data_IF_056564557311
#
_entry.id   IF_056564557311
#
_cell.length_a   1.000
_cell.length_b   1.000
_cell.length_c   1.000
_cell.angle_alpha   90.00
_cell.angle_beta   90.00
_cell.angle_gamma   90.00
#
_symmetry.space_group_name_H-M   'P 1'
#
loop_
_entity.id
_entity.type
_entity.pdbx_description
1 polymer ?
#
# COMPACT_ATOMS: atom_id res chain seq x y z
N UNK A 1 6.20 -5.45 -6.51
CA UNK A 1 5.18 -6.80 -7.32
C UNK A 1 4.36 -6.70 -7.97
N UNK A 2 4.25 -7.74 -9.42
CA UNK A 2 3.23 -7.14 -10.87
C UNK A 2 1.85 -7.73 -10.20
N UNK A 3 1.22 -6.60 -10.36
CA UNK A 3 -0.48 -6.66 -9.85
C UNK A 3 -0.89 -6.96 -11.23
N UNK A 4 -1.94 -8.44 -11.06
CA UNK A 4 -2.06 -8.82 -11.80
C UNK A 4 -3.73 -7.41 -13.11
N UNK A 5 -3.57 -6.84 -14.20
CA UNK A 5 -4.38 -5.98 -14.26
C UNK A 5 -5.29 -6.56 -15.21
N UNK A 6 -6.88 -5.82 -14.94
CA UNK A 6 -7.72 -6.30 -15.80
C UNK A 6 -8.71 -5.45 -16.07
N UNK A 7 -9.55 -5.09 -17.50
CA UNK A 7 -10.00 -4.25 -17.68
C UNK A 7 -11.70 -4.30 -16.76
N UNK A 8 -12.74 -3.31 -16.59
CA UNK A 8 -13.73 -3.04 -16.27
C UNK A 8 -14.74 -3.90 -16.59
N UNK A 9 -14.60 -4.08 -18.20
CA UNK A 9 -15.42 -5.21 -19.33
C UNK A 9 -15.08 -6.80 -18.94
N UNK A 10 -13.93 -6.99 -19.18
CA UNK A 10 -13.28 -8.25 -18.99
C UNK A 10 -13.84 -8.38 -16.85
N UNK A 11 -13.38 -7.74 -16.27
CA UNK A 11 -14.11 -8.09 -14.96
C UNK A 11 -15.32 -8.30 -14.52
N UNK A 12 -16.51 -7.43 -15.39
CA UNK A 12 -17.91 -7.36 -15.17
C UNK A 12 -17.87 -9.15 -15.84
N UNK A 13 -17.04 -9.81 -16.74
CA UNK A 13 -17.81 -10.99 -16.95
C UNK A 13 -17.35 -12.13 -16.46
N UNK A 14 -16.10 -11.69 -15.37
CA UNK A 14 -15.77 -12.64 -14.56
C UNK A 14 -15.30 -12.54 -12.87
N UNK A 15 -16.07 -11.75 -12.80
CA UNK A 15 -16.21 -11.35 -11.01
C UNK A 15 -15.97 -12.32 -10.22
N UNK A 16 -16.93 -12.84 -9.70
CA UNK A 16 -16.98 -14.49 -9.17
C UNK A 16 -15.55 -15.04 -8.78
N UNK A 17 -15.29 -15.16 -10.47
CA UNK A 17 -14.07 -16.08 -10.40
C UNK A 17 -12.27 -15.05 -10.05
N UNK A 18 -12.46 -14.43 -10.22
CA UNK A 18 -11.70 -13.34 -9.84
C UNK A 18 -11.42 -13.17 -8.19
N UNK A 19 -12.98 -12.95 -7.88
CA UNK A 19 -12.79 -12.51 -6.35
C UNK A 19 -12.21 -14.76 -5.43
N UNK A 20 -12.69 -15.54 -5.98
CA UNK A 20 -11.87 -16.70 -5.85
C UNK A 20 -10.54 -17.04 -5.87
N UNK A 21 -10.10 -15.93 -7.06
CA UNK A 21 -8.54 -16.03 -7.30
C UNK A 21 -7.76 -15.47 -5.91
N UNK A 22 -8.61 -13.86 -5.82
CA UNK A 22 -8.03 -13.64 -4.68
C UNK A 22 -8.06 -13.66 -3.59
N UNK A 23 -9.05 -14.17 -3.37
CA UNK A 23 -9.05 -14.78 -1.68
C UNK A 23 -8.18 -16.29 -1.94
N UNK A 24 -8.10 -17.20 -2.93
CA UNK A 24 -7.01 -18.32 -2.62
C UNK A 24 -5.80 -17.83 -2.70
N UNK A 25 -5.49 -17.01 -3.62
CA UNK A 25 -4.15 -16.55 -3.54
C UNK A 25 -3.78 -15.44 -2.47
N UNK A 26 -4.15 -14.72 -2.39
CA UNK A 26 -4.05 -13.40 -1.15
C UNK A 26 -3.27 -12.47 -2.06
N UNK A 27 -2.77 -12.17 -3.49
CA UNK A 27 -2.80 -11.53 -4.62
C UNK A 27 -3.89 -10.41 -4.45
N UNK A 28 -3.06 -9.38 -5.19
CA UNK A 28 -4.21 -8.13 -5.06
C UNK A 28 -4.36 -7.80 -6.66
N UNK A 29 -5.30 -7.26 -7.30
CA UNK A 29 -5.58 -7.35 -8.58
C UNK A 29 -6.33 -5.76 -8.86
N UNK A 30 -5.79 -5.23 -9.98
CA UNK A 30 -6.04 -3.73 -10.25
C UNK A 30 -7.00 -4.14 -11.52
N UNK A 31 -8.00 -3.54 -11.40
CA UNK A 31 -9.00 -3.02 -12.15
C UNK A 31 -8.81 -1.48 -12.82
N UNK A 32 -9.24 -2.07 -14.40
CA UNK A 32 -8.36 -0.87 -15.45
C UNK A 32 -10.04 -0.45 -16.27
N UNK A 33 -9.88 0.68 -16.44
CA UNK A 33 -10.88 1.96 -17.03
C UNK A 33 -10.18 2.34 -18.35
N UNK A 34 -10.25 1.84 -19.76
CA UNK A 34 -9.73 2.51 -20.90
C UNK A 34 -8.11 1.98 -20.48
N UNK A 35 -7.12 1.39 -19.82
CA UNK A 35 -6.06 0.62 -19.31
C UNK A 35 -5.64 1.66 -18.35
N UNK A 36 -5.94 2.56 -17.69
CA UNK A 36 -5.69 3.20 -16.53
C UNK A 36 -6.12 2.60 -15.39
N UNK A 37 -5.13 2.68 -14.53
CA UNK A 37 -5.86 1.49 -12.87
C UNK A 37 -6.83 2.75 -12.34
N UNK A 38 -8.11 1.93 -11.96
CA UNK A 38 -8.67 2.76 -11.40
C UNK A 38 -9.53 2.16 -9.61
N UNK A 39 -9.50 1.00 -9.69
CA UNK A 39 -9.45 0.11 -8.45
C UNK A 39 -8.51 -0.58 -8.36
N UNK A 40 -8.44 -1.37 -7.17
CA UNK A 40 -8.00 -2.87 -6.60
C UNK A 40 -8.91 -3.74 -5.96
N UNK A 41 -8.47 -4.85 -6.45
CA UNK A 41 -9.05 -5.37 -5.56
C UNK A 41 -8.39 -6.86 -5.09
N UNK A 42 -8.83 -6.67 -3.45
CA UNK A 42 -7.76 -7.20 -2.55
C UNK A 42 -8.19 -8.29 -1.72
N UNK A 43 -7.84 -9.70 -0.79
CA UNK A 43 -8.23 -10.07 0.12
C UNK A 43 -8.32 -8.94 1.38
N UNK A 44 -9.68 -8.95 1.68
CA UNK A 44 -9.58 -8.32 3.06
C UNK A 44 -9.39 -9.30 4.24
N UNK A 45 -8.45 -8.16 4.88
CA UNK A 45 -7.28 -8.49 6.02
C UNK A 45 -7.52 -7.74 7.55
N UNK A 46 -8.53 -8.94 8.27
CA UNK A 46 -8.79 -8.16 9.56
C UNK A 46 -7.71 -7.18 10.31
N UNK A 47 -6.43 -8.01 9.92
CA UNK A 47 -5.28 -8.07 11.12
C UNK A 47 -4.45 -7.12 10.35
N UNK A 48 -4.50 -6.11 9.61
CA UNK A 48 -3.73 -5.38 8.82
C UNK A 48 -4.08 -4.27 9.80
N UNK A 49 -2.43 -4.21 10.92
CA UNK A 49 -1.99 -3.39 11.33
C UNK A 49 -1.86 -2.22 10.78
N UNK A 50 -2.23 -0.99 10.89
CA UNK A 50 -1.92 0.28 10.92
C UNK A 50 -0.20 0.48 10.61
N UNK A 51 0.17 1.60 9.68
CA UNK A 51 1.24 1.47 9.69
C UNK A 51 2.34 1.79 10.89
N UNK A 52 1.86 2.57 11.95
CA UNK A 52 2.19 3.17 12.73
C UNK A 52 2.09 1.73 13.90
N UNK A 53 1.14 0.80 14.01
CA UNK A 53 1.33 -0.47 14.53
C UNK A 53 2.32 -1.15 14.42
N UNK A 54 2.30 -1.39 12.55
CA UNK A 54 3.74 -2.17 12.34
C UNK A 54 5.29 -1.83 12.74
N UNK A 55 5.01 -0.85 12.59
CA UNK A 55 6.51 0.28 12.92
C UNK A 55 6.55 0.34 14.62
N UNK A 56 5.48 -0.19 15.22
CA UNK A 56 5.72 0.44 16.78
C UNK A 56 6.62 -0.88 17.08
N UNK A 57 7.73 -0.44 17.87
CA UNK A 57 8.86 -1.36 18.94
C UNK A 57 9.71 -1.38 17.22
N UNK A 58 9.72 -0.91 16.23
CA UNK A 58 10.65 -1.16 15.49
C UNK A 58 11.97 -0.15 15.55
N UNK A 59 11.47 0.54 16.34
CA UNK A 59 13.03 1.91 16.28
C UNK A 59 14.23 1.14 17.22
N UNK A 60 15.35 0.64 16.79
CA UNK A 60 16.32 0.04 17.70
C UNK A 60 17.06 0.92 17.73
N UNK A 61 17.42 2.33 17.66
CA UNK A 61 18.22 3.27 17.94
C UNK A 61 17.88 4.40 17.41
N UNK A 62 17.89 5.65 18.67
CA UNK A 62 17.48 6.97 18.46
C UNK A 62 18.35 7.79 19.64
N UNK A 63 19.26 8.47 19.07
CA UNK A 63 20.00 9.33 19.32
C UNK A 63 19.50 10.88 19.29
N UNK A 64 19.43 11.52 20.70
CA UNK A 64 19.29 13.24 20.82
C UNK A 64 18.23 13.79 19.69
N UNK A 65 16.77 13.36 19.75
CA UNK A 65 15.95 13.77 18.66
C UNK A 65 15.81 14.58 18.80
N UNK A 66 16.26 15.42 20.33
CA UNK A 66 15.33 16.88 20.56
C UNK A 66 16.41 17.27 20.84
N UNK A 67 17.57 17.16 20.29
CA UNK A 67 18.87 18.14 20.32
C UNK A 67 18.61 19.42 19.20
N UNK A 68 18.79 20.60 19.67
CA UNK A 68 18.57 21.64 18.94
C UNK A 68 19.80 21.84 17.86
N UNK A 69 19.39 21.84 16.81
CA UNK A 69 20.20 22.23 15.68
C UNK A 69 20.93 23.39 15.56
N UNK A 70 22.31 23.88 14.89
CA UNK A 70 22.73 25.04 14.72
C UNK A 70 21.74 26.00 13.96
N UNK A 71 21.80 27.20 14.26
CA UNK A 71 20.88 28.42 13.16
C UNK A 71 21.73 28.25 11.82
N UNK A 72 22.37 28.01 11.82
CA UNK A 72 23.43 27.61 10.23
C UNK A 72 22.87 26.92 9.60
N UNK A 73 22.61 25.93 10.56
CA UNK A 73 21.81 24.21 9.42
C UNK A 73 20.22 24.16 9.10
N UNK A 74 20.04 24.92 9.20
CA UNK A 74 18.51 25.23 9.25
C UNK A 74 18.67 25.26 7.30
N UNK A 75 17.68 24.48 6.64
CA UNK A 75 17.71 24.37 5.19
C UNK A 75 17.10 25.57 4.61
N UNK A 76 16.01 26.39 5.73
CA UNK A 76 15.67 28.09 5.78
C UNK A 76 16.03 28.96 5.19
N UNK A 77 17.45 28.63 6.16
CA UNK A 77 18.50 29.71 6.11
C UNK A 77 19.59 29.74 4.60
N UNK A 78 19.31 28.62 3.61
CA UNK A 78 20.07 28.59 2.03
C UNK A 78 19.48 29.47 0.76
#
# INVERSE_FOLDING_TARGET
MSHKRVSKSEFKAKALEYFRLVESTGESMIVTDHGKPVLEIRRYDDSALTPLEELRGSVLFCEDPFEPIGEDDWEAYR
#
